data_IF_871008667625
#
_entry.id   IF_871008667625
#
_cell.length_a   1.000
_cell.length_b   1.000
_cell.length_c   1.000
_cell.angle_alpha   90.00
_cell.angle_beta   90.00
_cell.angle_gamma   90.00
#
_symmetry.space_group_name_H-M   'P 1'
#
loop_
_entity.id
_entity.type
_entity.pdbx_description
1 polymer ?
#
# COMPACT_ATOMS: atom_id res chain seq x y z
N UNK A 1 17.48 -69.40 -5.94
CA UNK A 1 15.27 -69.71 -6.25
C UNK A 1 15.23 -69.02 -4.91
N UNK A 2 13.82 -68.70 -4.76
CA UNK A 2 12.97 -67.98 -3.62
C UNK A 2 13.13 -67.54 -1.88
N UNK A 3 12.52 -65.96 -3.06
CA UNK A 3 11.88 -65.11 -2.37
C UNK A 3 11.46 -65.41 -0.59
N UNK A 4 11.44 -64.79 0.31
CA UNK A 4 10.86 -64.77 1.41
C UNK A 4 10.70 -63.47 1.81
N UNK A 5 8.91 -62.66 1.67
CA UNK A 5 9.03 -61.38 2.05
C UNK A 5 7.91 -61.76 3.89
N UNK A 6 9.00 -60.88 4.98
CA UNK A 6 7.83 -60.84 5.95
C UNK A 6 8.87 -59.67 6.71
N UNK A 7 8.43 -58.02 6.28
CA UNK A 7 7.58 -57.25 7.03
C UNK A 7 7.50 -57.25 8.58
N UNK A 8 8.16 -56.21 8.71
CA UNK A 8 7.93 -55.80 10.67
C UNK A 8 7.41 -54.19 10.24
N UNK A 9 6.52 -53.71 10.37
CA UNK A 9 5.85 -52.22 10.31
C UNK A 9 6.24 -51.56 11.42
N UNK A 10 6.86 -50.17 10.97
CA UNK A 10 7.20 -49.50 12.19
C UNK A 10 6.76 -48.07 11.64
N UNK A 11 5.74 -47.62 11.52
CA UNK A 11 4.87 -46.50 11.28
C UNK A 11 5.59 -45.34 12.48
N UNK A 12 6.70 -44.55 11.42
CA UNK A 12 7.01 -43.50 12.32
C UNK A 12 5.96 -42.19 11.66
N UNK A 13 5.47 -42.07 12.75
CA UNK A 13 4.28 -40.60 12.31
C UNK A 13 5.10 -39.59 13.20
N UNK A 14 5.52 -38.68 12.61
CA UNK A 14 5.62 -37.12 13.39
C UNK A 14 6.01 -35.75 12.02
N UNK A 15 5.06 -35.61 11.53
CA UNK A 15 5.20 -33.80 11.30
C UNK A 15 6.41 -33.52 10.72
N UNK A 16 6.23 -33.11 9.21
CA UNK A 16 6.71 -32.31 8.36
C UNK A 16 5.59 -31.30 8.17
N UNK A 17 6.04 -30.31 9.44
CA UNK A 17 5.89 -28.45 9.55
C UNK A 17 4.52 -28.25 8.35
N UNK A 18 3.46 -28.03 8.23
CA UNK A 18 2.62 -27.22 7.24
C UNK A 18 3.30 -26.02 7.61
N UNK A 19 4.33 -25.34 6.93
CA UNK A 19 4.20 -24.00 7.36
C UNK A 19 3.06 -23.19 5.99
N UNK A 20 1.85 -22.73 6.23
CA UNK A 20 0.62 -22.06 6.00
C UNK A 20 1.94 -20.61 6.26
N UNK A 21 2.48 -20.09 5.29
CA UNK A 21 2.47 -18.75 5.36
C UNK A 21 1.12 -17.74 5.02
N UNK A 22 0.97 -17.25 6.38
CA UNK A 22 -0.78 -16.97 6.49
C UNK A 22 -0.62 -15.98 5.08
N UNK A 23 -1.04 -16.22 4.34
CA UNK A 23 -1.10 -15.84 2.96
C UNK A 23 -2.72 -14.24 4.04
N UNK A 24 -2.25 -13.38 3.74
CA UNK A 24 -2.85 -12.51 4.24
C UNK A 24 -3.59 -11.89 2.93
N UNK A 25 -4.50 -11.73 3.28
CA UNK A 25 -5.49 -10.99 2.00
C UNK A 25 -5.03 -9.87 1.33
N UNK A 26 -4.76 -9.43 0.71
CA UNK A 26 -4.59 -8.09 0.18
C UNK A 26 -5.05 -6.86 0.52
N UNK A 27 -6.24 -7.08 0.90
CA UNK A 27 -7.35 -5.99 1.68
C UNK A 27 -6.95 -5.90 3.19
N UNK A 28 -6.54 -7.20 3.85
CA UNK A 28 -5.89 -6.64 4.78
C UNK A 28 -4.73 -6.34 5.30
N UNK A 29 -4.23 -6.50 4.27
CA UNK A 29 -2.34 -6.04 4.32
C UNK A 29 -2.43 -4.57 4.05
N UNK A 30 -3.28 -4.11 3.17
CA UNK A 30 -3.54 -2.98 3.00
C UNK A 30 -4.26 -2.14 3.76
N UNK A 31 -5.34 -2.48 4.13
CA UNK A 31 -6.16 -1.63 5.27
C UNK A 31 -4.77 -1.82 6.73
N UNK A 32 -4.25 -2.79 6.65
CA UNK A 32 -3.20 -2.66 8.11
C UNK A 32 -2.22 -1.46 7.61
N UNK A 33 -1.81 -1.63 6.56
CA UNK A 33 -1.01 -0.27 6.21
C UNK A 33 -1.23 0.93 6.41
N UNK A 34 -2.56 1.00 5.70
CA UNK A 34 -3.05 2.44 6.05
C UNK A 34 -3.49 3.05 7.76
N UNK A 35 -3.74 2.01 8.27
CA UNK A 35 -3.88 2.08 9.43
C UNK A 35 -2.63 2.15 10.54
N UNK A 36 -1.92 1.94 10.09
CA UNK A 36 -0.73 1.89 10.83
C UNK A 36 0.32 3.64 10.67
N UNK A 37 -0.26 3.86 9.60
CA UNK A 37 -0.03 5.80 9.35
C UNK A 37 -0.56 6.46 9.75
N UNK A 38 -2.07 6.47 9.52
CA UNK A 38 -3.16 7.45 9.60
C UNK A 38 -3.90 6.86 10.48
N UNK A 39 -4.64 5.72 11.36
CA UNK A 39 -5.58 5.75 12.54
C UNK A 39 -5.04 6.60 13.29
N UNK A 40 -6.41 6.64 13.99
CA UNK A 40 -5.90 8.12 15.11
C UNK A 40 -7.13 7.65 16.06
N UNK A 41 -7.10 7.27 17.61
CA UNK A 41 -8.44 6.55 18.24
C UNK A 41 -9.59 7.29 18.40
N UNK A 42 -10.01 9.23 17.75
CA UNK A 42 -10.76 9.78 18.09
C UNK A 42 -11.72 9.76 16.74
N UNK A 43 -11.06 9.03 15.91
CA UNK A 43 -11.43 9.64 14.54
C UNK A 43 -10.65 8.35 13.76
N UNK A 44 -11.25 7.29 13.90
CA UNK A 44 -10.53 5.49 13.16
C UNK A 44 -10.91 5.84 11.90
N UNK A 45 -9.84 5.09 11.17
CA UNK A 45 -9.83 5.25 9.66
C UNK A 45 -10.58 4.21 9.20
N UNK A 46 -11.36 3.84 8.35
CA UNK A 46 -12.46 3.46 7.34
C UNK A 46 -11.79 3.30 5.78
N UNK A 47 -11.56 1.88 5.70
CA UNK A 47 -11.06 1.75 4.92
C UNK A 47 -11.75 0.85 3.57
N UNK A 48 -11.97 1.65 2.63
CA UNK A 48 -12.68 1.18 1.72
C UNK A 48 -13.55 1.89 0.31
N UNK A 49 -13.92 1.47 -0.69
CA UNK A 49 -13.54 0.17 -1.14
C UNK A 49 -12.03 -0.25 -1.18
N UNK A 50 -11.06 -1.42 -1.97
CA UNK A 50 -9.58 -1.74 -2.42
C UNK A 50 -10.11 -2.51 -3.57
N UNK A 51 -9.08 -2.13 -4.72
CA UNK A 51 -9.06 -2.67 -5.89
C UNK A 51 -7.70 -2.69 -5.65
N UNK A 52 -7.21 -4.28 -6.24
CA UNK A 52 -5.83 -4.65 -6.66
C UNK A 52 -5.93 -4.98 -8.19
N UNK A 53 -4.87 -4.18 -8.43
CA UNK A 53 -4.31 -4.74 -10.13
C UNK A 53 -2.55 -4.84 -9.79
N UNK A 54 -2.14 -6.09 -10.22
CA UNK A 54 -0.58 -6.79 -9.87
C UNK A 54 0.01 -6.12 -8.88
N UNK A 55 0.97 -5.48 -8.60
CA UNK A 55 1.54 -4.69 -7.34
C UNK A 55 1.11 -3.47 -7.53
N UNK A 56 0.07 -2.93 -7.47
CA UNK A 56 -0.86 -1.79 -7.20
C UNK A 56 -2.26 -2.03 -6.51
N UNK A 57 -2.76 -1.31 -6.22
CA UNK A 57 -4.14 -0.94 -5.33
C UNK A 57 -4.45 0.50 -5.29
N UNK A 58 -5.67 0.59 -5.05
CA UNK A 58 -6.77 1.71 -4.77
C UNK A 58 -7.40 1.62 -3.59
N UNK A 59 -7.44 1.88 -2.92
CA UNK A 59 -7.96 2.00 -1.73
C UNK A 59 -8.73 3.36 -1.63
N UNK A 60 -10.20 3.33 -1.24
CA UNK A 60 -10.54 4.18 -0.34
C UNK A 60 -10.37 4.33 0.95
N UNK A 61 -10.22 5.75 1.59
CA UNK A 61 -10.42 6.02 2.97
C UNK A 61 -11.46 6.94 2.96
N UNK A 62 -12.03 6.87 4.60
CA UNK A 62 -12.97 7.61 5.36
C UNK A 62 -12.34 7.90 6.35
N UNK A 63 -12.48 9.21 7.19
CA UNK A 63 -12.35 9.37 8.33
C UNK A 63 -12.62 11.11 8.93
N UNK A 64 -13.71 11.05 9.62
CA UNK A 64 -14.77 11.78 9.61
C UNK A 64 -15.45 12.13 8.61
N UNK A 65 -15.58 13.37 8.18
CA UNK A 65 -16.51 13.93 7.14
C UNK A 65 -15.82 14.42 5.92
N UNK A 66 -14.11 13.50 5.88
CA UNK A 66 -13.10 13.50 5.22
C UNK A 66 -12.96 12.13 4.38
N UNK A 67 -12.76 12.03 3.28
CA UNK A 67 -12.20 10.96 2.82
C UNK A 67 -11.89 11.14 1.09
N UNK A 68 -10.93 10.21 0.55
CA UNK A 68 -9.68 10.46 -0.64
C UNK A 68 -9.59 8.56 -1.38
N UNK A 69 -8.97 8.84 -2.34
CA UNK A 69 -8.56 7.58 -2.83
C UNK A 69 -7.18 7.80 -2.57
N UNK A 70 -6.37 6.48 -1.82
CA UNK A 70 -5.16 6.31 -2.17
C UNK A 70 -4.41 5.42 -3.31
N UNK A 71 -3.50 5.29 -3.50
CA UNK A 71 -2.87 4.49 -4.49
C UNK A 71 -2.01 4.26 -3.77
N UNK A 72 -1.83 2.76 -3.60
CA UNK A 72 -0.66 1.97 -2.66
C UNK A 72 -0.24 0.94 -4.01
N UNK A 73 1.26 1.04 -3.52
CA UNK A 73 2.20 -0.07 -4.47
C UNK A 73 2.74 -1.16 -3.31
N UNK A 74 3.05 -2.41 -4.10
CA UNK A 74 3.22 -3.69 -3.03
C UNK A 74 4.73 -3.83 -3.28
N UNK A 75 6.13 -3.09 -2.25
CA UNK A 75 7.13 -3.48 -2.62
C UNK A 75 7.67 -5.01 -1.44
N UNK A 76 9.03 -4.80 -1.41
CA UNK A 76 9.82 -5.75 -0.91
C UNK A 76 9.45 -5.42 1.07
N UNK A 77 8.41 -4.31 1.22
CA UNK A 77 8.17 -4.50 3.03
C UNK A 77 6.90 -4.37 2.86
N UNK A 78 6.01 -5.18 2.02
CA UNK A 78 4.72 -4.58 2.08
C UNK A 78 3.84 -3.25 1.54
N UNK A 79 2.85 -3.44 1.25
CA UNK A 79 1.88 -2.13 0.80
C UNK A 79 2.39 -0.82 1.23
N UNK A 80 2.45 0.18 0.69
CA UNK A 80 3.07 1.28 0.81
C UNK A 80 2.14 2.43 0.03
N UNK A 81 1.75 3.50 0.90
CA UNK A 81 0.97 4.59 0.27
C UNK A 81 1.63 5.31 -0.91
N UNK A 82 1.23 5.50 -1.79
CA UNK A 82 2.15 6.14 -3.15
C UNK A 82 1.58 7.94 -2.97
N UNK A 83 0.52 8.04 -2.86
CA UNK A 83 -0.53 9.46 -3.04
C UNK A 83 -1.54 9.60 -2.33
N UNK A 84 -2.47 10.32 -1.99
CA UNK A 84 -3.89 10.15 -2.13
C UNK A 84 -4.39 11.59 -2.76
N UNK A 85 -5.76 11.14 -3.06
CA UNK A 85 -6.62 12.33 -4.11
C UNK A 85 -8.02 12.30 -4.04
N UNK A 86 -8.67 12.90 -4.34
CA UNK A 86 -9.83 12.95 -4.35
C UNK A 86 -10.74 12.33 -5.48
N UNK A 87 -9.85 12.49 -6.90
CA UNK A 87 -10.11 11.48 -7.57
C UNK A 87 -8.81 11.20 -8.15
N UNK A 88 -8.77 9.51 -8.49
CA UNK A 88 -8.15 8.80 -9.27
C UNK A 88 -8.26 8.89 -10.56
N UNK A 89 -7.31 9.40 -11.62
CA UNK A 89 -7.80 9.64 -13.17
C UNK A 89 -6.08 8.57 -14.04
N UNK A 90 -5.93 7.99 -15.11
CA UNK A 90 -5.23 7.42 -15.66
C UNK A 90 -4.30 8.40 -15.90
N UNK A 91 -3.73 9.30 -16.37
CA UNK A 91 -2.60 10.45 -16.13
C UNK A 91 -2.47 10.65 -14.59
N UNK A 92 -2.81 10.74 -13.55
CA UNK A 92 -2.15 10.12 -11.91
C UNK A 92 -1.25 9.05 -11.89
N UNK A 93 -2.39 7.81 -11.90
CA UNK A 93 -2.14 6.75 -12.29
C UNK A 93 -0.37 6.47 -12.45
N UNK A 94 -0.34 6.85 -13.89
CA UNK A 94 1.29 6.80 -14.72
C UNK A 94 1.99 8.03 -14.35
N UNK A 95 1.81 8.81 -13.87
CA UNK A 95 2.45 10.13 -13.49
C UNK A 95 2.85 9.75 -11.88
N UNK A 96 2.43 8.64 -11.47
CA UNK A 96 2.88 7.70 -10.15
C UNK A 96 3.89 6.32 -10.56
N UNK A 97 3.77 6.07 -11.94
CA UNK A 97 4.71 4.78 -12.37
C UNK A 97 4.08 3.59 -12.42
N UNK A 98 2.41 3.99 -12.43
CA UNK A 98 1.49 2.44 -12.40
C UNK A 98 1.87 2.88 -14.42
N UNK A 99 1.96 1.24 -14.96
CA UNK A 99 1.69 1.14 -16.15
C UNK A 99 0.63 1.55 -16.93
N UNK A 100 0.24 1.72 -17.68
CA UNK A 100 -1.09 1.91 -18.51
C UNK A 100 -2.04 0.83 -18.32
N UNK A 101 -1.45 -0.55 -18.58
CA UNK A 101 -2.12 -1.43 -18.97
C UNK A 101 -3.04 -1.93 -17.05
N UNK A 102 -2.43 -1.85 -15.97
CA UNK A 102 -2.78 -2.00 -14.76
C UNK A 102 -3.16 -0.36 -14.38
N UNK A 103 -2.84 0.35 -14.84
CA UNK A 103 -4.19 1.51 -14.81
C UNK A 103 -5.64 1.55 -15.29
N UNK A 104 -5.48 1.21 -16.32
CA UNK A 104 -6.88 0.52 -16.98
C UNK A 104 -7.44 -0.11 -16.22
N UNK A 105 -7.06 -1.25 -15.68
CA UNK A 105 -7.87 -2.45 -14.75
C UNK A 105 -7.96 -2.19 -13.76
N UNK A 106 -6.70 -1.09 -13.14
CA UNK A 106 -7.89 -0.28 -11.56
C UNK A 106 -8.78 0.04 -12.22
N UNK A 107 -8.63 1.47 -12.81
CA UNK A 107 -10.09 1.99 -13.37
C UNK A 107 -11.17 1.73 -13.60
N UNK A 108 -10.60 0.09 -14.47
CA UNK A 108 -12.06 -0.38 -14.23
C UNK A 108 -13.01 -1.25 -13.30
N UNK A 109 -12.30 -1.61 -12.31
CA UNK A 109 -12.42 -2.55 -11.10
C UNK A 109 -13.09 -1.57 -10.09
N UNK A 110 -12.41 -0.15 -10.26
CA UNK A 110 -13.09 1.15 -9.44
C UNK A 110 -14.46 1.29 -9.15
N UNK A 111 -15.15 1.42 -9.97
CA UNK A 111 -16.56 2.10 -10.24
C UNK A 111 -17.51 0.42 -9.39
N UNK A 112 -17.01 -0.48 -10.36
CA UNK A 112 -17.87 -1.86 -9.73
C UNK A 112 -17.92 -1.99 -7.60
N UNK A 113 -16.50 -1.48 -7.69
CA UNK A 113 -16.25 -1.95 -6.03
C UNK A 113 -17.04 -0.99 -5.06
N UNK A 114 -16.68 0.51 -5.78
CA UNK A 114 -17.42 1.59 -5.28
C UNK A 114 -19.04 1.36 -5.22
N UNK A 115 -19.94 0.32 -6.13
CA UNK A 115 -21.60 0.22 -5.81
C UNK A 115 -21.84 -0.46 -4.44
N UNK A 116 -21.04 -0.67 -3.96
CA UNK A 116 -20.85 -1.95 -2.37
C UNK A 116 -20.98 -0.22 -1.76
N UNK A 117 -21.15 0.98 -1.74
CA UNK A 117 -21.08 2.25 -0.91
C UNK A 117 -22.31 2.69 -0.89
N UNK A 118 -22.61 3.53 0.08
CA UNK A 118 -23.91 4.26 -0.08
C UNK A 118 -23.18 5.61 -1.41
N UNK A 119 -23.83 6.42 -1.00
CA UNK A 119 -23.79 8.07 -2.38
C UNK A 119 -23.03 9.06 -1.20
N UNK A 120 -23.95 8.65 0.15
CA UNK A 120 -22.73 9.64 1.08
C UNK A 120 -21.01 9.27 1.23
N UNK A 121 -21.31 8.02 1.49
CA UNK A 121 -19.30 6.87 1.15
C UNK A 121 -18.99 8.19 0.04
N UNK A 122 -19.23 7.73 -1.52
CA UNK A 122 -18.96 7.70 -2.85
C UNK A 122 -19.00 9.70 -2.67
N UNK A 123 -19.69 10.57 -2.22
CA UNK A 123 -19.91 12.12 -1.79
C UNK A 123 -18.28 12.03 -0.72
N UNK A 124 -18.01 11.72 -0.07
CA UNK A 124 -16.87 11.83 0.79
C UNK A 124 -15.40 11.78 0.42
N UNK A 125 -15.30 10.49 -0.05
CA UNK A 125 -14.56 10.30 -0.79
C UNK A 125 -14.06 10.60 -1.97
N UNK A 126 -14.55 11.46 -2.96
CA UNK A 126 -14.51 12.41 -3.83
C UNK A 126 -14.34 14.23 -3.31
N UNK A 127 -14.88 13.75 -1.60
CA UNK A 127 -14.44 15.87 -1.02
C UNK A 127 -13.12 15.80 -1.14
N UNK A 128 -11.78 15.19 -1.02
CA UNK A 128 -10.49 15.83 -0.89
C UNK A 128 -10.38 16.22 -1.90
N UNK A 129 -10.46 17.96 -2.41
CA UNK A 129 -10.12 18.34 -3.36
C UNK A 129 -8.49 18.60 -3.49
N UNK A 130 -7.30 17.84 -2.83
CA UNK A 130 -6.05 17.91 -2.87
C UNK A 130 -5.41 16.88 -3.60
N UNK A 131 -3.86 17.24 -3.31
CA UNK A 131 -3.10 15.72 -3.93
C UNK A 131 -1.92 15.80 -2.90
N UNK A 132 -1.79 15.12 -2.40
CA UNK A 132 -0.79 15.07 -1.63
C UNK A 132 0.44 13.10 -1.64
N UNK A 133 1.48 13.92 -2.35
CA UNK A 133 2.58 13.21 -2.28
C UNK A 133 3.09 12.97 -1.21
N UNK A 134 3.04 11.57 -0.99
CA UNK A 134 4.25 11.35 0.35
C UNK A 134 5.63 11.28 -0.24
N UNK A 135 6.14 12.30 0.14
CA UNK A 135 7.95 12.23 -0.16
C UNK A 135 8.47 11.03 0.56
N UNK A 136 9.10 10.28 -0.58
CA UNK A 136 10.17 9.39 0.15
C UNK A 136 11.13 9.78 0.47
N UNK A 137 11.44 9.95 1.53
CA UNK A 137 12.59 10.64 2.80
C UNK A 137 13.75 10.40 2.31
N UNK A 138 14.43 11.51 1.03
CA UNK A 138 15.58 11.72 0.56
C UNK A 138 16.52 12.01 1.66
N UNK A 139 17.08 11.14 2.05
CA UNK A 139 18.70 11.81 2.46
C UNK A 139 19.26 13.32 1.60
N UNK A 140 19.26 14.25 2.51
CA UNK A 140 20.11 15.44 1.79
C UNK A 140 20.95 15.84 3.19
N UNK A 141 22.19 15.31 3.58
CA UNK A 141 23.47 15.53 4.02
C UNK A 141 23.37 17.03 3.39
N UNK A 142 22.99 17.90 4.06
CA UNK A 142 23.99 19.72 3.82
C UNK A 142 25.12 19.64 4.90
N UNK A 143 26.07 19.36 4.00
CA UNK A 143 27.74 19.28 4.69
C UNK A 143 27.87 20.81 4.53
N UNK A 144 27.46 21.52 5.93
CA UNK A 144 28.25 23.03 5.46
C UNK A 144 29.68 22.92 5.31
N UNK A 145 29.93 23.51 3.98
CA UNK A 145 31.24 23.88 3.42
C UNK A 145 31.68 25.31 4.37
N UNK A 146 33.18 25.01 4.86
CA UNK A 146 33.85 25.84 5.20
C UNK A 146 34.23 27.32 4.15
N UNK A 147 33.98 28.32 5.03
CA UNK A 147 33.68 29.77 3.80
C UNK A 147 35.22 30.29 4.95
N UNK A 148 36.34 29.67 3.86
CA UNK A 148 37.56 30.94 3.93
C UNK A 148 37.32 32.28 3.55
N UNK A 149 38.07 32.90 3.63
CA UNK A 149 38.41 34.14 3.00
C UNK A 149 37.65 35.54 4.29
N UNK A 150 37.96 36.05 5.32
CA UNK A 150 38.59 37.60 5.16
C UNK A 150 39.77 37.68 5.79
N UNK A 151 40.99 37.74 5.30
CA UNK A 151 42.35 38.19 5.91
C UNK A 151 42.77 39.29 5.93
N UNK A 152 43.05 40.35 6.37
CA UNK A 152 43.80 41.68 6.42
C UNK A 152 43.19 43.07 6.13
N UNK A 153 43.55 43.86 6.90
CA UNK A 153 44.46 44.50 7.79
C UNK A 153 43.95 45.93 8.35
N UNK A 154 44.59 46.40 9.25
CA UNK A 154 45.17 47.84 9.11
C UNK A 154 44.89 49.02 10.39
N UNK A 155 45.57 48.79 11.03
CA UNK A 155 46.00 49.94 12.85
C UNK A 155 44.89 50.31 13.57
#
# INVERSE_FOLDING_TARGET
MKTWMRIFSSAILTTGLLCSAAWADDNSEITASMKAVWDKPDHPLVVKPVVVADQYAIAGWLQDNRGGRALLQKGHHGWQTQLCAGKITAELLQQAGVPSTTAKQLLAKLPVAEQALSEAEVGRLSSFSGIVKMDQAGHHEHAHAASTASAAHHH
#
